data_IF_349507631491
#
_entry.id   IF_349507631491
#
_cell.length_a   1.000
_cell.length_b   1.000
_cell.length_c   1.000
_cell.angle_alpha   90.00
_cell.angle_beta   90.00
_cell.angle_gamma   90.00
#
_symmetry.space_group_name_H-M   'P 1'
#
loop_
_entity.id
_entity.type
_entity.pdbx_description
1 polymer ?
#
# COMPACT_ATOMS: atom_id res chain seq x y z
N UNK A 1 -2.61 -23.47 14.00
CA UNK A 1 -3.28 -23.64 12.96
C UNK A 1 -3.49 -22.00 12.69
N UNK A 2 -3.28 -21.36 11.53
CA UNK A 2 -3.38 -20.22 10.97
C UNK A 2 -4.34 -20.15 10.46
N UNK A 3 -5.50 -20.95 10.08
CA UNK A 3 -6.41 -20.89 9.40
C UNK A 3 -6.27 -20.29 7.65
N UNK A 4 -7.24 -19.51 7.24
CA UNK A 4 -7.15 -19.51 5.57
C UNK A 4 -7.09 -17.67 5.49
N UNK A 5 -6.30 -16.97 4.70
CA UNK A 5 -7.07 -15.56 4.60
C UNK A 5 -8.57 -15.41 4.02
N UNK A 6 -9.03 -14.52 4.69
CA UNK A 6 -11.00 -14.14 4.46
C UNK A 6 -10.83 -13.10 3.36
N UNK A 7 -10.34 -12.16 3.95
CA UNK A 7 -9.78 -10.77 2.82
C UNK A 7 -8.02 -9.86 3.30
N UNK A 8 -8.13 -9.04 2.34
CA UNK A 8 -7.12 -8.25 2.93
C UNK A 8 -8.02 -6.65 2.78
N UNK A 9 -7.53 -5.97 3.47
CA UNK A 9 -7.61 -4.45 3.60
C UNK A 9 -6.67 -3.62 3.55
N UNK A 10 -6.80 -2.37 3.38
CA UNK A 10 -5.57 -1.72 3.32
C UNK A 10 -5.74 -0.24 3.22
N UNK A 11 -4.82 0.71 2.96
CA UNK A 11 -4.75 1.90 3.14
C UNK A 11 -3.25 2.31 2.14
N UNK A 12 -3.37 3.22 0.90
CA UNK A 12 -2.45 3.87 0.09
C UNK A 12 -2.55 5.49 0.55
N UNK A 13 -1.51 5.80 0.72
CA UNK A 13 -1.62 7.27 0.78
C UNK A 13 -0.22 8.02 -0.02
N UNK A 14 -0.56 9.24 -0.23
CA UNK A 14 -0.13 10.35 -0.57
C UNK A 14 -0.19 11.69 0.07
N UNK A 15 1.24 12.15 0.08
CA UNK A 15 1.31 13.53 0.28
C UNK A 15 2.06 14.58 -0.06
N UNK A 16 1.66 15.39 0.05
CA UNK A 16 2.82 16.73 -1.27
C UNK A 16 3.10 16.02 -2.49
N UNK A 17 2.29 15.46 -2.85
CA UNK A 17 2.67 14.33 -4.35
C UNK A 17 1.13 14.39 -5.29
N UNK A 18 1.39 13.65 -6.35
CA UNK A 18 0.54 13.49 -7.24
C UNK A 18 0.20 12.67 -6.55
N UNK A 19 -1.99 12.57 -6.36
CA UNK A 19 -2.82 11.45 -5.70
C UNK A 19 -2.71 10.47 -7.11
N UNK A 20 -2.04 10.87 -7.90
CA UNK A 20 -2.14 9.32 -8.87
C UNK A 20 -0.98 8.29 -8.16
N UNK A 21 0.18 8.96 -7.52
CA UNK A 21 1.34 7.64 -6.57
C UNK A 21 0.54 6.81 -5.97
N UNK A 22 -0.49 6.93 -5.06
CA UNK A 22 -1.48 6.37 -4.38
C UNK A 22 -2.71 5.39 -5.07
N UNK A 23 -2.99 5.72 -6.42
CA UNK A 23 -3.89 5.48 -7.19
C UNK A 23 -2.67 3.86 -8.09
N UNK A 24 -1.92 4.41 -7.90
CA UNK A 24 -0.32 3.41 -8.78
C UNK A 24 -0.34 2.27 -8.16
N UNK A 25 0.28 2.56 -6.57
CA UNK A 25 0.13 1.68 -5.84
C UNK A 25 -0.37 0.60 -5.37
N UNK A 26 -1.92 1.09 -5.72
CA UNK A 26 -3.26 -0.09 -5.30
C UNK A 26 -3.42 -0.96 -6.47
N UNK A 27 -2.86 -0.20 -8.23
CA UNK A 27 -3.10 -0.78 -8.98
C UNK A 27 -2.19 -2.08 -8.95
N UNK A 28 -0.92 -1.59 -8.92
CA UNK A 28 -0.02 -2.66 -8.47
C UNK A 28 0.00 -3.67 -7.88
N UNK A 29 -0.48 -2.91 -6.47
CA UNK A 29 -0.85 -4.39 -5.52
C UNK A 29 -1.91 -5.25 -5.55
N UNK A 30 -2.95 -5.32 -6.13
CA UNK A 30 -3.97 -5.71 -7.09
C UNK A 30 -3.93 -6.67 -8.02
N UNK A 31 -2.95 -6.02 -9.11
CA UNK A 31 -2.32 -7.21 -9.81
C UNK A 31 -1.53 -8.19 -9.30
N UNK A 32 -1.30 -8.06 -7.66
CA UNK A 32 -0.35 -9.89 -7.22
C UNK A 32 -1.58 -10.36 -6.10
N UNK A 33 -2.17 -9.45 -5.51
CA UNK A 33 -3.21 -10.04 -4.75
C UNK A 33 -4.51 -10.81 -5.21
N UNK A 34 -5.08 -10.15 -6.32
CA UNK A 34 -6.99 -10.60 -6.83
C UNK A 34 -6.03 -11.88 -7.21
N UNK A 35 -4.99 -12.60 -8.14
CA UNK A 35 -5.12 -13.57 -8.02
C UNK A 35 -4.58 -14.84 -6.75
N UNK A 36 -4.70 -14.32 -5.73
CA UNK A 36 -5.08 -15.10 -4.79
C UNK A 36 -6.30 -15.31 -3.95
N UNK A 37 -6.96 -13.84 -4.08
CA UNK A 37 -8.27 -13.84 -3.45
C UNK A 37 -9.17 -12.43 -4.11
N UNK A 38 -10.11 -12.24 -3.89
CA UNK A 38 -11.37 -11.52 -4.49
C UNK A 38 -11.10 -10.71 -4.02
N UNK A 39 -11.45 -11.20 -2.28
CA UNK A 39 -12.18 -9.69 -1.61
C UNK A 39 -10.18 -8.74 -0.72
N UNK A 40 -10.65 -7.82 -1.52
CA UNK A 40 -8.96 -6.89 -1.50
C UNK A 40 -9.81 -5.60 -1.89
N UNK A 41 -9.34 -5.06 -0.86
CA UNK A 41 -10.05 -3.15 -0.69
C UNK A 41 -9.13 -2.60 -0.21
N UNK A 42 -8.49 -1.56 -0.80
CA UNK A 42 -7.51 -0.44 -0.44
C UNK A 42 -7.98 1.00 -0.43
N UNK A 43 -8.35 1.44 0.46
CA UNK A 43 -8.82 3.23 0.41
C UNK A 43 -7.29 3.46 -0.26
N UNK A 44 -7.63 4.58 -0.89
CA UNK A 44 -6.59 6.09 -1.38
C UNK A 44 -6.91 7.06 -0.23
N UNK A 45 -6.03 8.00 0.15
CA UNK A 45 -5.56 8.73 1.08
C UNK A 45 -4.67 9.53 0.33
N UNK A 46 -5.25 11.30 0.50
CA UNK A 46 -4.39 12.35 -0.35
C UNK A 46 -4.71 13.38 0.31
N UNK A 47 -2.96 13.88 1.14
CA UNK A 47 -2.82 15.33 1.69
C UNK A 47 -2.69 16.25 1.33
N UNK A 48 -2.72 17.13 0.96
CA UNK A 48 -2.02 19.04 0.97
C UNK A 48 -1.59 19.55 1.36
N UNK A 49 -1.45 20.70 1.33
CA UNK A 49 -1.18 22.04 2.03
C UNK A 49 -1.04 21.68 3.39
N UNK A 50 -1.52 22.31 4.73
CA UNK A 50 -0.89 22.18 5.71
C UNK A 50 -0.99 20.72 6.37
N UNK A 51 -2.04 20.42 5.89
CA UNK A 51 -2.46 18.72 6.76
C UNK A 51 -1.39 17.60 6.01
N UNK A 52 -0.78 18.11 5.43
CA UNK A 52 0.33 17.08 4.25
C UNK A 52 1.59 16.82 5.13
N UNK A 53 1.96 17.87 6.04
CA UNK A 53 3.43 17.84 6.99
C UNK A 53 4.15 18.51 6.30
N UNK A 54 5.22 18.60 6.29
CA UNK A 54 6.23 19.11 5.49
C UNK A 54 7.17 18.34 4.25
N UNK A 55 7.32 17.21 3.93
CA UNK A 55 7.99 16.28 3.13
C UNK A 55 7.00 15.47 2.20
N UNK A 56 7.57 15.73 1.28
CA UNK A 56 6.79 14.77 0.18
C UNK A 56 6.70 13.17 0.48
N UNK A 57 5.92 12.84 0.55
CA UNK A 57 5.86 11.12 0.47
C UNK A 57 4.72 10.39 -0.20
N UNK A 58 5.08 8.72 -0.11
CA UNK A 58 3.68 7.83 -0.43
C UNK A 58 4.21 6.69 0.42
N UNK A 59 3.16 6.06 0.59
CA UNK A 59 3.08 4.58 1.05
C UNK A 59 1.97 3.93 1.07
N UNK A 60 2.09 2.35 1.49
CA UNK A 60 0.91 1.63 1.28
C UNK A 60 1.15 0.95 2.16
N UNK A 61 -0.15 0.19 3.10
CA UNK A 61 0.21 -0.80 4.18
C UNK A 61 -0.97 -1.10 4.06
N UNK A 62 -0.81 -2.93 4.14
CA UNK A 62 -2.02 -3.92 3.45
C UNK A 62 -1.90 -4.72 5.20
N UNK A 63 -3.69 -5.10 5.41
CA UNK A 63 -3.68 -5.81 6.82
C UNK A 63 -4.69 -7.19 6.02
N UNK A 64 -3.93 -8.58 6.01
CA UNK A 64 -4.70 -9.59 5.82
C UNK A 64 -5.34 -10.29 7.26
N UNK A 65 -6.06 -10.59 7.01
CA UNK A 65 -7.15 -11.27 8.10
C UNK A 65 -7.36 -12.54 7.67
N UNK A 66 -7.50 -13.73 9.10
CA UNK A 66 -7.91 -15.23 8.58
C UNK A 66 -8.90 -15.83 8.68
N UNK A 67 -9.49 -16.44 8.62
CA UNK A 67 -10.42 -17.33 9.43
C UNK A 67 -10.44 -18.05 11.35
N UNK A 68 -9.39 -17.84 11.45
CA UNK A 68 -8.76 -18.29 12.98
C UNK A 68 -8.89 -16.92 13.94
N UNK A 69 -8.65 -15.53 12.60
CA UNK A 69 -8.44 -14.23 14.20
C UNK A 69 -7.30 -13.58 13.65
N UNK A 70 -6.37 -14.55 13.13
CA UNK A 70 -4.64 -14.11 13.21
C UNK A 70 -4.79 -12.95 12.19
N UNK A 71 -3.79 -11.76 12.26
CA UNK A 71 -3.80 -10.97 11.32
C UNK A 71 -2.25 -10.58 11.05
N UNK A 72 -2.15 -10.16 9.42
CA UNK A 72 -0.79 -10.62 9.01
C UNK A 72 -0.61 -8.50 8.63
N UNK A 73 0.33 -7.89 8.37
CA UNK A 73 0.44 -7.16 7.91
C UNK A 73 1.96 -6.77 7.38
N UNK A 74 1.67 -6.23 5.98
CA UNK A 74 2.97 -5.57 4.91
C UNK A 74 2.88 -4.42 5.17
N UNK A 75 4.03 -3.26 4.90
CA UNK A 75 3.84 -1.69 4.66
C UNK A 75 4.98 -1.76 3.83
N UNK A 76 4.90 -0.75 2.94
CA UNK A 76 6.20 -0.46 1.77
C UNK A 76 6.05 1.52 1.65
N UNK A 77 7.04 2.49 1.87
CA UNK A 77 7.30 3.23 2.40
C UNK A 77 8.23 3.68 1.20
N UNK A 78 8.17 4.91 0.06
CA UNK A 78 8.94 5.82 -0.50
C UNK A 78 10.06 6.25 0.04
N UNK A 79 11.38 5.85 -0.15
CA UNK A 79 12.17 6.31 0.27
C UNK A 79 13.15 7.01 -0.22
N UNK A 80 13.47 8.27 0.38
CA UNK A 80 14.72 9.02 -0.60
C UNK A 80 16.02 8.73 -0.74
N UNK A 81 16.27 8.04 -1.53
CA UNK A 81 17.55 7.94 -1.84
C UNK A 81 18.66 8.82 -2.48
N UNK A 82 18.49 10.02 -1.70
CA UNK A 82 19.31 10.83 -2.33
C UNK A 82 18.89 11.97 -3.12
N UNK A 83 19.53 13.16 -4.14
CA UNK A 83 19.34 14.11 -4.42
C UNK A 83 18.04 14.06 -5.65
N UNK A 84 17.60 12.95 -6.43
CA UNK A 84 16.62 13.21 -7.78
C UNK A 84 15.67 11.43 -7.52
N UNK A 85 16.10 10.17 -6.91
CA UNK A 85 15.07 9.31 -7.29
C UNK A 85 14.37 8.53 -6.49
N UNK A 86 13.22 9.00 -6.75
CA UNK A 86 11.65 8.32 -5.65
C UNK A 86 11.49 7.18 -6.27
N UNK A 87 11.21 5.96 -5.58
CA UNK A 87 11.03 4.51 -5.75
C UNK A 87 9.52 4.61 -6.35
N UNK A 88 9.68 3.74 -7.63
CA UNK A 88 7.78 3.88 -8.17
C UNK A 88 7.14 3.14 -7.59
N UNK A 89 6.09 4.10 -7.35
CA UNK A 89 5.00 3.69 -6.59
C UNK A 89 4.34 1.87 -6.92
N UNK A 90 4.20 1.78 -8.04
CA UNK A 90 4.38 0.21 -8.87
C UNK A 90 5.26 -0.92 -8.05
N UNK A 91 6.56 -0.24 -7.98
CA UNK A 91 7.03 -1.09 -7.33
C UNK A 91 7.12 -1.50 -5.64
N UNK A 92 6.28 -0.01 -4.88
CA UNK A 92 6.17 -0.20 -3.72
C UNK A 92 5.28 -0.95 -3.55
N UNK A 93 4.02 -1.17 -4.29
CA UNK A 93 2.58 -1.64 -4.26
C UNK A 93 2.77 -2.80 -4.32
N UNK A 94 3.79 -3.50 -5.57
CA UNK A 94 4.17 -4.75 -5.55
C UNK A 94 4.87 -5.72 -4.43
N UNK A 95 5.86 -4.87 -3.95
CA UNK A 95 6.88 -5.11 -2.50
C UNK A 95 5.48 -5.46 -1.77
N UNK A 96 4.79 -4.42 -1.61
CA UNK A 96 3.90 -4.61 0.06
C UNK A 96 3.54 -5.68 -0.02
N UNK A 97 2.59 -6.28 -0.98
CA UNK A 97 1.48 -7.15 -1.80
C UNK A 97 2.65 -8.64 -1.75
N UNK A 98 3.96 -8.60 -2.23
CA UNK A 98 4.86 -10.01 -1.69
C UNK A 98 5.18 -10.33 -0.95
N UNK A 99 5.59 -9.04 0.20
CA UNK A 99 5.79 -9.43 1.89
C UNK A 99 4.64 -9.24 2.77
N UNK A 100 3.13 -9.18 2.10
CA UNK A 100 2.41 -9.90 2.79
C UNK A 100 1.89 -11.46 3.37
#
# INVERSE_FOLDING_TARGET
DEGMVKHIRGVSYSTRVSPHMANQMVDAAHGVLNRLLPDVYIFTDHYTGSESGKSPGYRISLVAETTTGCILSSECMATHSGASELELPEDLGTQAAMSL
#
